data_IF_561754439606
#
_entry.id   IF_561754439606
#
_cell.length_a   1.000
_cell.length_b   1.000
_cell.length_c   1.000
_cell.angle_alpha   90.00
_cell.angle_beta   90.00
_cell.angle_gamma   90.00
#
_symmetry.space_group_name_H-M   'P 1'
#
loop_
_entity.id
_entity.type
_entity.pdbx_description
1 polymer ?
#
# COMPACT_ATOMS: atom_id res chain seq x y z
N UNK A 1 -15.04 19.75 25.28
CA UNK A 1 -15.08 18.48 23.85
C UNK A 1 -14.44 17.64 24.25
N UNK A 2 -15.39 16.41 24.13
CA UNK A 2 -14.72 15.26 24.85
C UNK A 2 -14.68 14.93 23.16
N UNK A 3 -13.61 14.43 22.94
CA UNK A 3 -13.18 13.68 21.66
C UNK A 3 -14.27 12.32 21.93
N UNK A 4 -15.13 12.35 20.48
CA UNK A 4 -16.02 11.18 20.41
C UNK A 4 -15.12 9.84 20.00
N UNK A 5 -14.51 9.19 20.50
CA UNK A 5 -14.27 7.63 20.12
C UNK A 5 -15.33 7.17 19.14
N UNK A 6 -15.20 6.87 17.78
CA UNK A 6 -15.88 6.34 16.90
C UNK A 6 -15.97 4.93 17.26
N UNK A 7 -17.50 4.53 17.36
CA UNK A 7 -18.21 3.21 17.81
C UNK A 7 -17.34 2.17 16.87
N UNK A 8 -16.47 2.38 16.10
CA UNK A 8 -15.73 1.14 15.38
C UNK A 8 -14.48 1.04 16.15
N UNK A 9 -13.90 1.88 17.09
CA UNK A 9 -12.78 1.50 17.97
C UNK A 9 -13.06 1.32 18.92
N UNK A 10 -14.28 1.20 19.83
CA UNK A 10 -15.04 0.78 20.70
C UNK A 10 -15.39 -0.94 20.29
N UNK A 11 -15.65 -1.06 19.77
CA UNK A 11 -16.02 -2.49 19.22
C UNK A 11 -14.87 -3.84 19.39
N UNK A 12 -13.45 -2.88 18.97
CA UNK A 12 -12.55 -4.24 18.47
C UNK A 12 -11.53 -4.20 20.30
N UNK A 13 -12.08 -3.03 21.02
CA UNK A 13 -11.08 -3.29 22.21
C UNK A 13 -11.41 -3.83 23.42
N UNK A 14 -10.38 -4.53 23.74
CA UNK A 14 -10.50 -6.04 24.63
C UNK A 14 -11.06 -7.07 24.36
N UNK A 15 -11.24 -7.07 22.81
CA UNK A 15 -11.35 -7.89 22.21
C UNK A 15 -10.22 -8.91 20.98
N UNK A 16 -10.37 -9.95 21.30
CA UNK A 16 -9.38 -11.06 20.81
C UNK A 16 -9.74 -11.40 19.64
N UNK A 17 -9.04 -10.90 18.17
CA UNK A 17 -9.18 -10.86 17.29
C UNK A 17 -8.65 -12.48 16.63
N UNK A 18 -8.78 -13.54 16.18
CA UNK A 18 -8.61 -14.51 15.38
C UNK A 18 -8.05 -13.90 14.08
N UNK A 19 -6.58 -14.55 13.77
CA UNK A 19 -5.59 -14.55 12.68
C UNK A 19 -6.38 -14.14 11.70
N UNK A 20 -7.12 -15.47 11.25
CA UNK A 20 -8.09 -15.59 9.84
C UNK A 20 -9.19 -15.01 10.58
N UNK A 21 -9.85 -13.86 10.20
CA UNK A 21 -10.99 -13.22 10.46
C UNK A 21 -11.99 -13.65 9.21
N UNK A 22 -11.76 -14.63 8.43
CA UNK A 22 -13.12 -15.10 7.50
C UNK A 22 -12.15 -15.81 6.18
N UNK A 23 -12.70 -16.82 5.70
CA UNK A 23 -12.75 -17.51 4.56
C UNK A 23 -13.53 -18.16 3.93
N UNK A 24 -13.53 -17.38 2.31
CA UNK A 24 -14.87 -18.25 2.03
C UNK A 24 -14.65 -17.95 0.47
N UNK A 25 -14.65 -19.90 -0.03
CA UNK A 25 -13.76 -20.19 -1.56
C UNK A 25 -15.22 -20.53 -1.94
N UNK A 26 -15.28 -19.81 -3.05
CA UNK A 26 -17.26 -20.22 -4.35
C UNK A 26 -16.48 -21.90 -4.85
N UNK A 27 -17.24 -22.18 -5.98
CA UNK A 27 -17.42 -23.44 -6.67
C UNK A 27 -16.65 -23.18 -7.74
N UNK A 28 -16.52 -22.38 -8.08
CA UNK A 28 -16.01 -22.03 -9.26
C UNK A 28 -14.32 -21.49 -9.36
N UNK A 29 -13.30 -21.81 -10.20
CA UNK A 29 -11.95 -21.46 -9.99
C UNK A 29 -12.21 -20.30 -10.41
N UNK A 30 -11.20 -18.99 -9.63
CA UNK A 30 -10.76 -17.78 -9.46
C UNK A 30 -9.30 -17.54 -9.00
N UNK A 31 -9.27 -16.09 -8.95
CA UNK A 31 -8.27 -15.13 -7.62
C UNK A 31 -8.01 -15.96 -6.72
N UNK A 32 -7.35 -16.45 -6.07
CA UNK A 32 -7.00 -15.89 -4.49
C UNK A 32 -7.09 -14.43 -3.89
N UNK A 33 -7.81 -13.82 -3.59
CA UNK A 33 -7.58 -12.97 -2.67
C UNK A 33 -7.29 -12.75 -1.23
N UNK A 34 -6.21 -12.06 -0.59
CA UNK A 34 -5.90 -11.92 0.88
C UNK A 34 -6.22 -10.49 0.87
N UNK A 35 -7.14 -10.50 2.00
CA UNK A 35 -7.42 -9.07 2.78
C UNK A 35 -6.77 -8.52 3.98
N UNK A 36 -6.13 -7.84 4.25
CA UNK A 36 -4.90 -7.28 4.79
C UNK A 36 -5.79 -6.08 5.81
N UNK A 37 -6.21 -6.20 7.43
CA UNK A 37 -6.67 -4.88 7.81
C UNK A 37 -5.82 -4.91 9.09
N UNK A 38 -5.52 -3.76 9.38
CA UNK A 38 -5.08 -3.32 11.12
C UNK A 38 -3.88 -4.00 11.50
N UNK A 39 -2.97 -3.74 10.22
CA UNK A 39 -1.40 -3.73 10.73
C UNK A 39 -0.99 -2.52 11.48
N UNK A 40 -1.66 -1.49 11.72
CA UNK A 40 -1.66 -0.57 12.35
C UNK A 40 -2.87 -0.45 13.42
N UNK A 41 -2.67 -0.91 14.77
CA UNK A 41 -3.83 -1.00 15.64
C UNK A 41 -4.73 0.38 15.86
N UNK A 42 -4.33 0.95 15.50
CA UNK A 42 -5.08 2.25 15.43
C UNK A 42 -5.83 2.55 14.27
N UNK A 43 -5.95 1.90 13.70
CA UNK A 43 -6.57 1.88 12.42
C UNK A 43 -7.76 0.12 11.97
N UNK A 44 -8.36 0.47 13.05
CA UNK A 44 -9.43 -1.09 12.75
C UNK A 44 -10.56 -0.31 11.77
N UNK A 45 -10.96 0.14 11.24
CA UNK A 45 -11.73 0.59 10.00
C UNK A 45 -11.90 -0.37 8.99
N UNK A 46 -10.31 -1.06 8.66
CA UNK A 46 -10.00 -2.35 7.34
C UNK A 46 -10.50 -3.40 7.97
N UNK A 47 -10.19 -3.69 8.95
CA UNK A 47 -10.67 -4.88 10.04
C UNK A 47 -11.91 -5.23 10.00
N UNK A 48 -12.69 -4.14 10.49
CA UNK A 48 -14.57 -4.16 10.42
C UNK A 48 -14.66 -4.19 8.98
N UNK A 49 -14.50 -3.45 7.91
CA UNK A 49 -14.76 -3.91 6.85
C UNK A 49 -14.98 -5.00 6.04
N UNK A 50 -13.58 -5.75 6.58
CA UNK A 50 -13.26 -7.27 5.94
C UNK A 50 -13.92 -8.14 6.16
N UNK A 51 -14.77 -7.61 7.95
CA UNK A 51 -15.90 -8.82 8.68
C UNK A 51 -17.35 -8.39 7.87
N UNK A 52 -17.43 -7.00 7.99
CA UNK A 52 -18.48 -6.85 6.93
C UNK A 52 -18.81 -7.65 5.68
N UNK A 53 -17.53 -7.29 4.47
CA UNK A 53 -17.25 -8.10 3.93
C UNK A 53 -17.35 -9.72 3.38
N UNK A 54 -16.88 -10.60 4.60
CA UNK A 54 -16.93 -11.84 4.58
C UNK A 54 -18.23 -12.36 5.10
N UNK A 55 -18.94 -11.24 5.91
CA UNK A 55 -20.51 -12.17 6.26
C UNK A 55 -21.13 -12.02 4.54
N UNK A 56 -20.60 -11.00 4.25
CA UNK A 56 -21.63 -10.50 2.75
C UNK A 56 -21.41 -11.94 1.69
N UNK A 57 -20.10 -12.19 1.79
CA UNK A 57 -20.11 -13.38 0.56
C UNK A 57 -20.34 -14.69 0.78
N UNK A 58 -20.13 -14.90 2.24
CA UNK A 58 -21.17 -16.28 2.75
C UNK A 58 -22.44 -16.40 2.16
N UNK A 59 -22.66 -14.79 2.32
CA UNK A 59 -24.06 -15.20 1.50
C UNK A 59 -24.17 -15.32 0.18
N UNK A 60 -23.03 -14.73 -0.69
CA UNK A 60 -22.78 -15.27 -1.89
C UNK A 60 -21.81 -16.02 -2.56
N UNK A 61 -21.97 -16.88 -1.43
CA UNK A 61 -20.88 -18.06 -1.73
C UNK A 61 -21.06 -18.74 -3.17
N UNK A 62 -22.22 -19.22 -3.54
CA UNK A 62 -22.49 -19.90 -5.02
C UNK A 62 -22.27 -19.32 -6.37
N UNK A 63 -22.11 -17.59 -5.97
CA UNK A 63 -21.60 -16.76 -7.47
C UNK A 63 -20.17 -16.45 -7.05
N UNK A 64 -19.42 -16.59 -5.94
CA UNK A 64 -17.96 -16.67 -6.17
C UNK A 64 -17.05 -17.10 -6.61
N UNK A 65 -16.35 -16.47 -7.49
CA UNK A 65 -15.05 -17.41 -8.19
C UNK A 65 -13.66 -17.15 -7.19
N UNK A 66 -13.49 -18.48 -7.31
CA UNK A 66 -11.92 -18.35 -6.14
C UNK A 66 -12.07 -18.21 -4.61
N UNK A 67 -10.96 -17.77 -3.89
CA UNK A 67 -10.98 -17.96 -2.62
C UNK A 67 -10.50 -16.24 -2.25
N UNK A 68 -11.61 -15.57 -1.08
CA UNK A 68 -11.33 -14.57 -0.66
C UNK A 68 -11.25 -14.82 1.03
N UNK A 69 -9.96 -15.12 1.67
CA UNK A 69 -9.25 -14.81 3.20
C UNK A 69 -9.05 -13.35 3.41
N UNK A 70 -9.41 -13.08 4.57
CA UNK A 70 -9.13 -11.74 5.69
C UNK A 70 -8.48 -12.28 6.51
N UNK A 71 -7.27 -11.59 6.88
CA UNK A 71 -6.46 -11.10 7.87
C UNK A 71 -6.70 -10.02 8.88
N UNK A 72 -6.88 -10.04 10.14
CA UNK A 72 -6.51 -9.65 11.41
C UNK A 72 -5.10 -8.87 11.14
N UNK A 73 -4.43 -7.70 11.05
CA UNK A 73 -2.71 -7.45 10.72
C UNK A 73 -2.42 -7.52 13.00
N UNK A 74 -1.84 -6.74 13.35
CA UNK A 74 -1.19 -6.19 14.45
C UNK A 74 -2.46 -6.71 15.80
N UNK A 75 -2.81 -7.87 16.31
CA UNK A 75 -3.59 -8.07 17.19
C UNK A 75 -3.54 -7.87 18.66
N UNK A 76 -2.42 -7.35 18.98
CA UNK A 76 -1.96 -6.79 20.42
C UNK A 76 -2.43 -5.23 20.44
N UNK A 77 -1.66 -4.50 19.53
CA UNK A 77 -2.05 -3.25 18.79
C UNK A 77 -3.21 -3.32 18.61
N UNK A 78 -4.04 -3.48 18.07
CA UNK A 78 -5.48 -3.73 17.42
C UNK A 78 -6.39 -3.36 19.01
N UNK A 79 -5.96 -4.34 19.62
CA UNK A 79 -6.94 -4.45 21.52
C UNK A 79 -6.55 -3.30 22.29
N UNK A 80 -5.29 -2.74 21.97
CA UNK A 80 -5.13 -1.32 22.62
C UNK A 80 -5.31 0.00 22.03
N UNK A 81 -5.73 -0.12 20.67
CA UNK A 81 -5.96 1.18 20.07
C UNK A 81 -4.87 2.06 19.62
N UNK A 82 -3.53 1.17 19.40
CA UNK A 82 -2.46 2.12 19.31
C UNK A 82 -1.70 1.49 18.44
N UNK A 83 -0.68 2.78 17.25
CA UNK A 83 -0.21 1.93 16.20
C UNK A 83 0.47 1.09 15.99
N UNK A 84 1.33 0.36 17.23
CA UNK A 84 2.40 -0.44 17.05
C UNK A 84 2.43 -0.61 18.60
N UNK A 85 3.40 -1.47 19.26
CA UNK A 85 3.88 -1.75 20.88
C UNK A 85 5.24 -1.40 21.47
N UNK A 86 5.68 -1.96 19.97
CA UNK A 86 7.33 -1.93 19.73
C UNK A 86 8.07 -1.67 18.96
N UNK A 87 7.23 -1.92 17.40
CA UNK A 87 7.95 -1.56 16.28
C UNK A 87 6.69 -1.40 15.29
N UNK A 88 6.65 -0.57 14.55
CA UNK A 88 5.75 -0.87 13.48
C UNK A 88 6.03 -2.13 12.65
N UNK A 89 4.62 -2.57 12.48
CA UNK A 89 4.37 -4.22 11.61
C UNK A 89 4.44 -4.11 10.59
N UNK A 90 3.82 -2.96 9.72
CA UNK A 90 4.78 -2.79 8.25
C UNK A 90 5.86 -1.80 8.01
N UNK A 91 6.76 -2.44 8.57
CA UNK A 91 8.17 -2.53 8.23
C UNK A 91 9.16 -3.88 8.36
N UNK A 92 10.05 -3.75 7.86
CA UNK A 92 11.37 -5.09 8.43
C UNK A 92 10.65 -6.42 7.26
N UNK A 93 9.37 -6.43 6.40
CA UNK A 93 9.55 -7.12 5.49
C UNK A 93 10.55 -8.10 4.18
N UNK A 94 11.20 -7.64 4.82
CA UNK A 94 13.11 -8.22 3.93
C UNK A 94 12.95 -9.67 3.84
N UNK A 95 13.54 -9.72 2.62
CA UNK A 95 13.82 -11.34 2.68
C UNK A 95 14.48 -12.32 4.36
N UNK A 96 15.98 -11.42 3.85
CA UNK A 96 17.10 -12.18 5.09
C UNK A 96 16.54 -11.57 6.56
N UNK A 97 15.20 -10.75 6.94
CA UNK A 97 14.63 -10.52 8.06
C UNK A 97 13.30 -11.34 8.50
N UNK A 98 12.79 -12.05 7.47
CA UNK A 98 11.77 -12.81 7.66
C UNK A 98 12.27 -14.15 7.34
N UNK A 99 13.65 -14.69 7.07
CA UNK A 99 14.48 -15.54 7.33
C UNK A 99 14.63 -16.01 8.44
N UNK A 100 15.17 -14.79 8.95
CA UNK A 100 15.64 -15.01 10.28
C UNK A 100 14.45 -14.79 11.51
N UNK A 101 13.30 -14.47 11.06
CA UNK A 101 12.63 -14.52 12.06
C UNK A 101 11.71 -16.09 12.08
N UNK A 102 11.80 -16.62 10.74
CA UNK A 102 11.40 -18.17 10.28
C UNK A 102 11.94 -19.03 11.53
N UNK A 103 13.28 -19.00 11.48
CA UNK A 103 14.36 -19.34 12.70
C UNK A 103 14.44 -19.03 14.21
N UNK A 104 13.97 -17.51 14.47
CA UNK A 104 13.43 -17.84 15.93
C UNK A 104 12.83 -18.28 16.67
N UNK A 105 12.74 -18.39 17.82
CA UNK A 105 12.51 -18.82 18.95
C UNK A 105 11.67 -18.48 18.70
N UNK A 106 10.12 -18.93 18.86
CA UNK A 106 8.62 -18.38 19.77
C UNK A 106 8.77 -17.72 20.39
N UNK A 107 9.41 -18.28 21.81
CA UNK A 107 9.23 -17.62 23.03
C UNK A 107 9.78 -16.46 23.61
N UNK A 108 10.70 -16.42 22.43
CA UNK A 108 11.56 -15.26 22.39
C UNK A 108 11.22 -13.70 21.77
N UNK A 109 10.40 -13.93 20.86
CA UNK A 109 9.49 -13.03 20.07
C UNK A 109 8.87 -11.69 20.71
N UNK A 110 9.66 -10.82 20.78
CA UNK A 110 8.83 -9.56 20.66
C UNK A 110 7.25 -9.46 19.88
N UNK A 111 6.43 -8.61 20.74
CA UNK A 111 4.79 -8.51 20.05
C UNK A 111 4.84 -8.63 18.53
N UNK A 112 5.44 -7.98 18.03
CA UNK A 112 5.32 -7.30 16.67
C UNK A 112 6.09 -8.38 15.63
N UNK A 113 7.12 -9.07 16.51
CA UNK A 113 7.94 -10.28 15.43
C UNK A 113 6.60 -11.71 15.89
N UNK A 114 6.16 -11.92 16.91
CA UNK A 114 5.22 -12.85 16.68
C UNK A 114 4.35 -12.67 15.72
N UNK A 115 3.42 -11.49 15.79
CA UNK A 115 1.94 -11.20 14.29
C UNK A 115 2.73 -11.57 13.24
N UNK A 116 4.39 -10.59 12.94
CA UNK A 116 4.95 -11.03 11.66
C UNK A 116 4.83 -12.33 11.23
N UNK A 117 5.15 -12.86 12.04
CA UNK A 117 5.61 -14.50 11.73
C UNK A 117 4.50 -15.06 11.17
N UNK A 118 3.53 -14.87 12.16
CA UNK A 118 1.91 -15.44 11.59
C UNK A 118 1.72 -15.38 10.83
N UNK A 119 1.55 -14.15 10.44
CA UNK A 119 1.11 -13.33 9.33
C UNK A 119 1.74 -14.08 8.02
N UNK A 120 2.99 -13.96 8.33
CA UNK A 120 4.18 -14.37 7.27
C UNK A 120 3.65 -16.25 6.91
N UNK A 121 3.45 -16.87 7.86
CA UNK A 121 3.12 -18.47 7.91
C UNK A 121 1.87 -18.53 7.30
N UNK A 122 0.82 -17.57 7.25
CA UNK A 122 -0.80 -17.87 6.87
C UNK A 122 -0.47 -16.99 5.69
N UNK A 123 0.65 -16.12 4.75
CA UNK A 123 0.68 -15.85 3.58
C UNK A 123 0.88 -17.28 2.92
N UNK A 124 2.20 -17.65 2.81
CA UNK A 124 3.05 -18.35 2.66
C UNK A 124 2.24 -19.55 2.43
N UNK A 125 1.22 -20.03 3.30
CA UNK A 125 0.11 -21.63 3.06
C UNK A 125 -0.67 -21.10 1.95
N UNK A 126 -1.00 -19.91 2.10
CA UNK A 126 -1.60 -19.57 0.55
C UNK A 126 -1.58 -19.35 -0.18
N UNK A 127 -0.13 -18.85 -0.42
CA UNK A 127 0.80 -18.82 -1.43
C UNK A 127 1.14 -20.21 -2.08
N UNK A 128 1.61 -21.22 -1.49
CA UNK A 128 1.98 -22.75 -1.66
C UNK A 128 1.00 -23.37 -2.71
N UNK A 129 -0.58 -23.24 -2.46
CA UNK A 129 -1.77 -23.82 -3.12
C UNK A 129 -1.94 -23.19 -3.90
N UNK A 130 -2.02 -21.95 -4.27
CA UNK A 130 -2.92 -20.77 -5.36
C UNK A 130 -1.44 -20.51 -6.46
N UNK A 131 -0.55 -20.27 -6.23
CA UNK A 131 0.46 -19.15 -7.27
C UNK A 131 0.16 -18.17 -6.50
N UNK A 132 -0.30 -17.05 -7.51
CA UNK A 132 -0.53 -15.25 -8.19
C UNK A 132 -1.33 -15.36 -6.96
N UNK A 133 -1.07 -14.71 -6.34
CA UNK A 133 -2.29 -13.79 -5.09
C UNK A 133 -2.41 -12.48 -5.56
N UNK A 134 -3.73 -11.68 -5.00
CA UNK A 134 -4.04 -10.48 -4.84
C UNK A 134 -4.34 -10.32 -3.36
N UNK A 135 -3.21 -9.33 -3.24
CA UNK A 135 -3.10 -8.83 -1.69
C UNK A 135 -3.96 -7.43 -1.66
N UNK A 136 -4.60 -7.14 -1.04
CA UNK A 136 -5.07 -5.97 -0.43
C UNK A 136 -4.93 -5.47 0.68
N UNK A 137 -3.86 -4.48 0.74
CA UNK A 137 -4.18 -4.00 2.19
C UNK A 137 -4.53 -2.57 2.71
N UNK A 138 -5.51 -2.86 3.62
CA UNK A 138 -6.11 -1.61 4.17
C UNK A 138 -5.52 -0.85 5.84
N UNK A 139 -5.68 0.69 4.93
CA UNK A 139 -4.99 1.69 6.01
C UNK A 139 -5.93 2.91 5.87
N UNK A 140 -5.68 3.81 6.93
CA UNK A 140 -6.15 4.94 7.21
C UNK A 140 -4.73 5.59 7.47
N UNK A 141 -5.10 7.51 6.74
CA UNK A 141 -4.00 8.13 7.18
C UNK A 141 -3.74 8.83 8.48
N UNK A 142 -2.63 9.09 8.87
CA UNK A 142 -2.63 9.88 9.99
C UNK A 142 -3.42 11.60 10.52
N UNK A 143 -3.22 12.04 9.07
CA UNK A 143 -3.61 13.06 8.51
C UNK A 143 -4.82 13.24 8.07
N UNK A 144 -5.28 14.63 7.77
CA UNK A 144 -6.82 14.91 7.39
C UNK A 144 -6.03 14.15 5.42
N UNK A 145 -6.68 13.60 5.00
CA UNK A 145 -6.75 12.97 3.79
C UNK A 145 -8.23 12.16 3.05
N UNK A 146 -8.36 12.93 1.88
CA UNK A 146 -8.68 11.87 1.13
C UNK A 146 -8.64 10.34 0.85
N UNK A 147 -9.51 9.84 0.42
CA UNK A 147 -9.41 8.76 -0.07
C UNK A 147 -8.39 8.25 -0.81
N UNK A 148 -7.41 6.80 -1.33
CA UNK A 148 -6.71 7.06 -2.02
C UNK A 148 -6.31 5.44 -2.38
N UNK A 149 -5.65 5.22 -3.31
CA UNK A 149 -5.31 3.48 -3.77
C UNK A 149 -3.66 4.08 -4.06
N UNK A 150 -2.88 3.06 -3.50
CA UNK A 150 -1.63 3.22 -3.64
C UNK A 150 -1.07 1.64 -4.27
N UNK A 151 -0.33 1.46 -5.19
CA UNK A 151 0.27 0.33 -5.86
C UNK A 151 1.77 0.37 -6.67
N UNK A 152 1.84 -0.56 -6.77
CA UNK A 152 3.48 -1.01 -7.98
C UNK A 152 2.65 -0.72 -9.77
N UNK A 153 3.65 0.05 -10.16
CA UNK A 153 2.83 0.10 -11.55
C UNK A 153 3.58 -1.02 -12.42
N UNK A 154 2.12 -2.03 -12.53
CA UNK A 154 2.41 -2.78 -13.37
C UNK A 154 0.96 -3.32 -13.75
N UNK A 155 0.68 -3.64 -14.74
CA UNK A 155 -0.63 -3.86 -15.63
C UNK A 155 -2.06 -4.74 -14.65
N UNK A 156 -1.65 -5.63 -14.07
CA UNK A 156 -2.56 -6.44 -13.24
C UNK A 156 -2.91 -5.54 -11.98
N UNK A 157 -1.75 -4.69 -11.29
CA UNK A 157 -2.43 -3.46 -9.87
C UNK A 157 -2.93 -2.79 -10.80
N UNK A 158 -2.92 -1.95 -12.50
CA UNK A 158 -3.45 -0.55 -13.24
C UNK A 158 -4.87 -1.00 -12.79
N UNK A 159 -5.09 -2.36 -13.65
CA UNK A 159 -6.90 -2.85 -13.50
C UNK A 159 -7.87 -2.65 -12.27
N UNK A 160 -6.89 -3.35 -11.07
CA UNK A 160 -7.61 -3.09 -9.79
C UNK A 160 -7.48 -1.63 -9.51
N UNK A 161 -6.72 -0.91 -9.18
CA UNK A 161 -6.43 0.61 -8.65
C UNK A 161 -7.02 1.73 -9.18
N UNK A 162 -6.82 1.37 -10.69
CA UNK A 162 -7.98 2.40 -11.68
C UNK A 162 -9.42 1.98 -11.71
N UNK A 163 -9.71 1.04 -11.14
CA UNK A 163 -11.12 0.68 -11.17
C UNK A 163 -11.57 1.05 -10.04
N UNK A 164 -11.27 1.64 -8.91
CA UNK A 164 -11.64 2.55 -7.73
C UNK A 164 -11.69 4.31 -8.11
N UNK A 165 -12.96 4.82 -7.96
CA UNK A 165 -13.11 6.54 -8.49
C UNK A 165 -12.29 7.18 -7.11
N UNK A 166 -11.21 6.54 -6.81
CA UNK A 166 -10.42 7.46 -6.34
C UNK A 166 -8.77 7.59 -6.29
N UNK A 167 -7.89 8.94 -5.77
CA UNK A 167 -6.96 8.93 -6.46
C UNK A 167 -5.74 7.75 -6.64
N UNK A 168 -4.97 7.44 -8.17
CA UNK A 168 -4.01 6.38 -7.95
C UNK A 168 -2.92 7.31 -7.24
N UNK A 169 -2.05 6.45 -6.70
CA UNK A 169 -0.14 6.96 -6.62
C UNK A 169 0.19 5.62 -7.07
N UNK A 170 0.95 6.07 -7.89
CA UNK A 170 1.88 5.08 -8.26
C UNK A 170 3.75 5.41 -7.51
N UNK A 171 4.22 4.50 -7.57
CA UNK A 171 5.65 4.30 -6.60
C UNK A 171 5.30 4.60 -5.43
N UNK A 172 4.23 4.68 -4.27
CA UNK A 172 4.83 4.87 -3.13
C UNK A 172 5.37 3.88 -2.28
N UNK A 173 4.63 2.27 -2.73
CA UNK A 173 5.44 1.32 -2.44
C UNK A 173 7.20 1.06 -2.39
N UNK A 174 7.42 1.96 -3.57
CA UNK A 174 8.74 1.94 -3.42
C UNK A 174 9.37 2.76 -2.40
N UNK A 175 9.11 3.80 -2.43
CA UNK A 175 9.41 4.49 -1.84
C UNK A 175 9.32 4.20 -0.13
N UNK A 176 8.28 3.36 0.28
CA UNK A 176 8.25 3.09 1.82
C UNK A 176 8.80 1.57 1.45
N UNK A 177 10.39 1.36 2.08
CA UNK A 177 11.13 0.72 2.22
C UNK A 177 10.25 -0.85 3.54
N UNK A 178 10.58 -2.03 2.92
CA UNK A 178 10.43 -2.85 3.77
C UNK A 178 9.07 -3.07 4.20
N UNK A 179 7.82 -2.63 3.80
CA UNK A 179 6.47 -3.06 3.59
C UNK A 179 6.00 -3.91 2.93
N UNK A 180 5.15 -4.41 3.95
CA UNK A 180 4.21 -5.67 3.64
C UNK A 180 3.62 -5.94 1.80
N UNK A 181 2.77 -5.24 1.98
CA UNK A 181 2.60 -4.19 0.22
C UNK A 181 3.82 -4.41 -0.59
N UNK A 182 5.00 -4.26 -0.62
CA UNK A 182 6.40 -4.33 -0.89
C UNK A 182 6.46 -5.92 -1.51
N UNK A 183 7.00 -6.53 0.31
CA UNK A 183 7.24 -7.39 -0.02
C UNK A 183 5.93 -8.67 -0.99
N UNK A 184 5.05 -8.37 -0.87
CA UNK A 184 3.79 -9.08 -1.89
C UNK A 184 4.35 -8.66 -3.43
N UNK A 185 4.64 -7.40 -3.76
CA UNK A 185 4.71 -6.83 -4.85
C UNK A 185 6.30 -7.73 -5.16
N UNK A 186 6.93 -7.68 -4.59
CA UNK A 186 8.21 -8.31 -5.00
C UNK A 186 8.16 -9.73 -5.11
N UNK A 187 7.05 -10.30 -4.63
CA UNK A 187 7.17 -11.98 -4.97
C UNK A 187 6.13 -12.33 -6.15
N UNK A 188 5.74 -11.01 -7.31
CA UNK A 188 5.27 -10.95 -8.32
C UNK A 188 3.45 -11.51 -8.13
N UNK A 189 3.36 -11.25 -6.64
CA UNK A 189 2.29 -10.92 -6.45
C UNK A 189 1.55 -10.15 -6.89
N UNK A 190 -0.18 -9.52 -7.28
CA UNK A 190 -0.66 -8.35 -7.43
C UNK A 190 -1.42 -7.71 -5.97
N UNK A 191 -0.62 -6.52 -5.75
CA UNK A 191 -0.56 -5.88 -4.53
C UNK A 191 -1.16 -4.32 -4.49
N UNK A 192 -2.45 -3.97 -3.79
CA UNK A 192 -2.75 -3.11 -3.79
C UNK A 192 -3.20 -2.60 -2.25
N UNK A 193 -2.41 -0.95 -1.62
CA UNK A 193 -3.12 -0.49 -0.77
C UNK A 193 -4.08 0.09 -0.55
N UNK A 194 -5.42 0.28 -0.17
CA UNK A 194 -6.09 1.71 -0.03
C UNK A 194 -5.92 2.38 1.18
N UNK A 195 -6.14 3.18 1.59
CA UNK A 195 -6.03 4.42 2.66
C UNK A 195 -7.68 5.20 2.30
N UNK A 196 -8.25 4.95 3.10
CA UNK A 196 -9.80 5.07 3.30
C UNK A 196 -10.03 6.46 4.18
N UNK A 197 -8.69 7.38 3.89
CA UNK A 197 -8.62 9.01 4.88
C UNK A 197 -8.50 8.80 5.76
N UNK A 198 -8.52 9.91 6.85
CA UNK A 198 -8.46 10.20 8.12
C UNK A 198 -8.83 8.81 9.17
N UNK A 199 -7.71 8.06 10.02
CA UNK A 199 -7.73 7.03 10.97
C UNK A 199 -9.70 7.48 11.82
N UNK A 200 -9.48 8.32 12.04
CA UNK A 200 -11.14 8.69 12.97
C UNK A 200 -11.89 9.36 12.17
N UNK A 201 -11.95 9.10 11.09
CA UNK A 201 -13.01 9.43 10.28
C UNK A 201 -14.39 8.11 10.22
N UNK A 202 -15.57 8.53 10.98
CA UNK A 202 -16.77 7.79 10.63
C UNK A 202 -16.91 6.83 9.46
N UNK A 203 -16.27 7.60 8.53
CA UNK A 203 -16.69 7.23 6.71
C UNK A 203 -15.32 6.47 6.29
N UNK A 204 -14.32 6.21 7.10
CA UNK A 204 -13.28 5.14 6.75
C UNK A 204 -13.70 3.98 6.74
N UNK A 205 -15.00 2.81 7.62
CA UNK A 205 -15.26 1.71 7.25
C UNK A 205 -15.67 1.56 6.49
N UNK A 206 -17.08 2.76 6.00
CA UNK A 206 -17.52 2.58 4.47
C UNK A 206 -17.02 2.78 3.29
N UNK A 207 -15.94 3.43 3.67
CA UNK A 207 -15.11 3.91 2.13
C UNK A 207 -14.06 2.57 1.86
N UNK A 208 -13.47 1.75 3.14
CA UNK A 208 -13.11 0.29 3.01
C UNK A 208 -13.96 -0.68 2.92
N UNK A 209 -15.24 -1.19 2.82
CA UNK A 209 -16.56 -1.96 2.52
C UNK A 209 -16.46 -1.65 0.99
N UNK A 210 -16.16 -0.46 0.48
CA UNK A 210 -17.36 0.07 -0.87
C UNK A 210 -15.62 -0.38 -1.92
N UNK A 211 -14.67 0.07 -1.51
CA UNK A 211 -13.00 -0.40 -1.86
C UNK A 211 -13.16 -1.99 -2.27
N UNK A 212 -13.36 -2.84 -1.27
CA UNK A 212 -12.99 -4.08 -1.24
C UNK A 212 -14.12 -4.95 -2.24
N UNK A 213 -15.21 -4.02 -2.13
CA UNK A 213 -16.42 -4.76 -3.53
C UNK A 213 -16.22 -4.87 -4.59
N UNK A 214 -15.83 -3.52 -4.79
CA UNK A 214 -15.23 -2.76 -6.36
C UNK A 214 -14.28 -3.67 -6.32
N UNK A 215 -12.84 -3.94 -5.93
CA UNK A 215 -11.66 -4.56 -6.02
C UNK A 215 -12.11 -6.22 -6.35
N UNK A 216 -13.08 -6.76 -5.26
CA UNK A 216 -13.34 -8.03 -5.82
C UNK A 216 -13.94 -8.34 -7.17
N UNK A 217 -14.85 -7.96 -7.77
CA UNK A 217 -15.59 -7.04 -9.21
C UNK A 217 -14.46 -7.20 -9.91
N UNK A 218 -13.14 -6.11 -9.90
CA UNK A 218 -11.92 -5.53 -10.75
C UNK A 218 -11.49 -7.15 -10.87
N UNK A 219 -11.31 -7.73 -9.91
CA UNK A 219 -9.99 -9.03 -9.68
C UNK A 219 -11.42 -10.18 -10.23
N UNK A 220 -12.15 -9.95 -10.73
CA UNK A 220 -12.86 -11.08 -11.20
C UNK A 220 -13.44 -12.70 -10.40
N UNK A 221 -13.96 -11.71 -9.18
CA UNK A 221 -14.29 -12.91 -7.64
C UNK A 221 -15.70 -12.88 -7.99
N UNK A 222 -16.35 -11.52 -8.57
CA UNK A 222 -17.99 -11.32 -8.67
C UNK A 222 -17.98 -11.20 -10.09
N UNK A 223 -19.14 -10.97 -10.57
CA UNK A 223 -19.78 -9.89 -11.80
C UNK A 223 -20.66 -9.06 -10.91
N UNK A 224 -20.21 -7.83 -12.23
CA UNK A 224 -20.86 -6.79 -11.16
C UNK A 224 -22.34 -6.55 -11.15
N UNK A 225 -23.04 -7.80 -11.63
CA UNK A 225 -24.81 -8.01 -11.17
C UNK A 225 -24.61 -8.73 -9.86
N UNK A 226 -23.92 -9.32 -9.32
CA UNK A 226 -23.77 -10.08 -8.11
C UNK A 226 -23.71 -9.02 -7.05
N UNK A 227 -23.33 -8.52 -7.32
CA UNK A 227 -23.51 -6.75 -6.48
C UNK A 227 -24.09 -5.98 -6.62
N UNK A 228 -25.56 -5.74 -6.13
CA UNK A 228 -26.53 -4.93 -6.61
C UNK A 228 -26.29 -3.24 -6.24
N UNK A 229 -25.59 -3.44 -4.96
CA UNK A 229 -25.18 -2.03 -4.51
C UNK A 229 -23.79 -1.49 -4.78
N UNK A 230 -23.33 -1.98 -5.91
CA UNK A 230 -21.86 -1.28 -6.96
C UNK A 230 -21.74 -0.09 -7.18
N UNK A 231 -22.96 0.17 -7.70
CA UNK A 231 -22.85 1.85 -8.03
C UNK A 231 -23.09 3.01 -6.82
N UNK A 232 -23.68 2.70 -5.92
CA UNK A 232 -23.65 3.05 -4.10
C UNK A 232 -22.33 3.46 -4.02
N UNK A 233 -21.63 1.74 -3.86
CA UNK A 233 -20.45 2.21 -3.90
C UNK A 233 -18.97 2.50 -4.64
N UNK A 234 -19.12 3.01 -6.02
CA UNK A 234 -18.78 3.83 -6.84
C UNK A 234 -19.02 4.97 -6.36
N UNK A 235 -19.94 5.16 -6.18
CA UNK A 235 -20.69 6.80 -5.97
C UNK A 235 -19.88 6.86 -4.41
N UNK A 236 -19.90 6.66 -3.65
CA UNK A 236 -19.28 6.90 -2.75
C UNK A 236 -17.75 7.27 -2.52
N UNK A 237 -17.06 6.30 -2.72
CA UNK A 237 -15.32 6.60 -3.13
C UNK A 237 -15.48 7.65 -3.99
N UNK A 238 -16.05 8.15 -5.04
CA UNK A 238 -16.52 9.58 -6.09
C UNK A 238 -16.60 10.67 -5.16
N UNK A 239 -17.35 10.54 -4.60
CA UNK A 239 -17.70 11.92 -3.64
C UNK A 239 -16.65 11.94 -2.72
N UNK A 240 -16.34 11.08 -2.39
CA UNK A 240 -14.82 10.89 -1.07
C UNK A 240 -13.72 11.85 -1.33
N UNK A 241 -13.72 11.50 -2.92
CA UNK A 241 -12.15 11.88 -3.22
C UNK A 241 -12.31 12.92 -4.33
N UNK A 242 -12.73 14.35 -4.41
CA UNK A 242 -12.76 15.28 -5.14
C UNK A 242 -11.93 16.22 -5.52
N UNK A 243 -10.61 16.23 -4.69
CA UNK A 243 -9.78 17.46 -5.41
C UNK A 243 -8.39 16.88 -5.41
N UNK A 244 -8.24 15.92 -5.74
CA UNK A 244 -7.37 15.02 -6.40
C UNK A 244 -7.12 14.66 -7.72
N UNK A 245 -5.54 15.29 -8.39
CA UNK A 245 -5.49 14.05 -10.01
C UNK A 245 -6.19 12.99 -9.55
N UNK A 246 -6.38 12.54 -10.84
CA UNK A 246 -6.64 10.91 -10.85
C UNK A 246 -5.71 10.16 -10.78
N UNK A 247 -4.48 10.43 -11.02
CA UNK A 247 -3.07 9.45 -10.94
C UNK A 247 -1.98 10.54 -10.41
N UNK A 248 -1.78 10.07 -9.69
CA UNK A 248 -0.27 10.80 -9.27
C UNK A 248 0.96 9.95 -9.25
N UNK A 249 2.08 10.59 -9.77
CA UNK A 249 3.47 9.71 -8.74
C UNK A 249 4.58 10.40 -8.04
N UNK A 250 5.13 9.67 -6.85
CA UNK A 250 5.26 9.93 -5.87
C UNK A 250 7.39 10.41 -6.56
N UNK A 251 7.20 11.76 -6.35
CA UNK A 251 8.61 12.07 -6.66
C UNK A 251 9.62 12.79 -5.26
N UNK A 252 9.49 13.24 -3.83
CA UNK A 252 9.86 13.26 -2.76
C UNK A 252 9.31 12.40 -1.41
N UNK A 253 9.86 11.87 -0.88
CA UNK A 253 9.07 11.21 0.42
C UNK A 253 10.60 12.14 1.80
N UNK A 254 10.41 12.75 2.61
CA UNK A 254 10.89 13.41 3.42
C UNK A 254 10.78 12.13 4.84
N UNK A 255 11.56 11.67 5.15
CA UNK A 255 12.00 10.53 6.01
C UNK A 255 12.74 11.60 7.43
N UNK A 256 11.77 10.98 8.30
CA UNK A 256 11.98 11.77 9.69
C UNK A 256 12.62 10.85 10.93
N UNK A 257 13.53 11.09 11.45
CA UNK A 257 14.04 10.35 13.01
C UNK A 257 13.38 10.83 14.21
N UNK A 258 13.20 9.90 15.43
CA UNK A 258 12.40 10.37 16.52
C UNK A 258 13.47 11.61 17.05
N UNK A 259 14.80 11.67 16.88
CA UNK A 259 15.87 12.79 17.06
C UNK A 259 15.04 14.10 16.31
N UNK A 260 14.66 14.08 15.04
CA UNK A 260 14.38 15.24 14.70
C UNK A 260 13.86 16.64 15.07
N UNK A 261 13.22 15.88 16.04
CA UNK A 261 12.16 17.04 16.64
C UNK A 261 11.10 17.73 15.65
N UNK A 262 10.78 17.05 14.87
CA UNK A 262 10.20 17.09 13.70
C UNK A 262 8.66 17.31 13.84
N UNK A 263 8.00 18.71 13.31
CA UNK A 263 6.76 19.30 13.20
C UNK A 263 6.55 19.80 12.22
N UNK A 264 4.81 18.99 11.50
CA UNK A 264 4.09 19.48 10.60
C UNK A 264 3.85 21.03 11.17
N UNK A 265 3.71 21.87 9.90
CA UNK A 265 2.78 23.02 10.21
C UNK A 265 1.30 22.88 9.96
N UNK A 266 0.47 23.17 10.74
CA UNK A 266 -0.91 22.91 10.65
C UNK A 266 -1.51 23.38 9.54
N UNK A 267 -2.00 22.32 9.10
CA UNK A 267 -3.23 23.04 7.91
C UNK A 267 -2.94 22.69 6.46
N UNK A 268 -2.09 21.65 6.06
CA UNK A 268 -2.15 20.74 4.99
C UNK A 268 -2.41 19.70 5.17
N UNK A 269 -3.33 18.95 4.08
CA UNK A 269 -4.29 17.92 3.87
C UNK A 269 -3.82 17.34 2.50
N UNK A 270 -3.88 16.00 2.38
CA UNK A 270 -3.34 15.33 1.30
C UNK A 270 -4.03 16.06 -0.07
N UNK A 271 -3.15 16.27 -1.01
CA UNK A 271 -3.38 16.55 -2.50
C UNK A 271 -3.61 18.23 -2.14
N UNK A 272 -3.59 18.99 -0.83
CA UNK A 272 -3.05 20.16 -1.15
C UNK A 272 -1.68 20.77 -1.90
N UNK A 273 -2.04 21.86 -2.64
CA UNK A 273 -0.97 22.52 -3.52
C UNK A 273 0.47 22.91 -2.80
N UNK A 274 1.14 22.90 -3.03
CA UNK A 274 2.61 23.52 -2.51
C UNK A 274 3.84 24.33 -3.60
N UNK A 275 4.16 24.97 -3.18
CA UNK A 275 5.14 25.78 -3.73
C UNK A 275 6.61 25.08 -3.41
N UNK A 276 7.17 25.65 -4.50
CA UNK A 276 8.85 25.64 -4.03
C UNK A 276 9.53 26.35 -3.14
N UNK A 277 10.35 26.23 -2.18
CA UNK A 277 10.56 26.95 -1.37
C UNK A 277 9.62 27.25 -0.28
N UNK A 278 8.64 26.60 -0.02
CA UNK A 278 7.44 26.69 0.70
C UNK A 278 7.79 25.50 2.33
N UNK A 279 7.61 26.37 3.06
CA UNK A 279 7.59 26.04 4.79
C UNK A 279 6.55 25.27 4.87
N UNK A 280 7.08 23.78 5.16
CA UNK A 280 5.94 23.37 5.51
C UNK A 280 5.73 21.97 6.38
N UNK A 281 7.48 21.83 7.45
CA UNK A 281 7.33 21.31 8.48
C UNK A 281 8.47 22.38 9.32
N UNK A 282 8.64 22.52 10.35
CA UNK A 282 9.71 22.56 11.48
C UNK A 282 10.71 21.19 11.92
N UNK A 283 12.20 21.36 11.94
CA UNK A 283 12.82 20.16 12.71
C UNK A 283 13.74 20.90 13.80
N UNK A 284 14.95 20.42 14.62
CA UNK A 284 15.93 21.01 15.20
C UNK A 284 16.69 21.73 14.36
N UNK A 285 16.79 21.97 13.27
CA UNK A 285 17.69 22.86 12.13
C UNK A 285 17.38 23.81 11.62
N UNK A 286 15.56 23.63 11.85
CA UNK A 286 14.53 25.01 11.35
C UNK A 286 14.02 24.39 10.43
N UNK A 287 13.25 25.39 9.84
CA UNK A 287 12.05 25.32 8.96
C UNK A 287 12.74 24.09 7.63
N UNK A 288 11.69 23.64 7.55
CA UNK A 288 12.28 22.72 6.33
C UNK A 288 10.78 23.18 5.36
N UNK A 289 11.47 23.37 4.48
CA UNK A 289 11.10 23.58 2.40
C UNK A 289 11.14 22.65 2.01
N UNK A 290 9.75 22.53 0.60
CA UNK A 290 9.69 21.52 -0.15
C UNK A 290 10.82 21.79 -1.24
N UNK A 291 10.91 21.21 -1.98
CA UNK A 291 12.47 20.85 -2.69
C UNK A 291 11.87 21.24 -3.93
N UNK A 292 10.44 21.26 -4.30
CA UNK A 292 9.78 21.55 -5.66
C UNK A 292 8.39 21.54 -5.93
N UNK A 293 7.91 22.18 -6.54
CA UNK A 293 6.60 22.59 -6.60
C UNK A 293 5.99 21.38 -7.00
N UNK A 294 4.51 21.06 -5.70
CA UNK A 294 3.93 19.95 -6.33
C UNK A 294 2.43 19.85 -4.96
N UNK A 295 2.13 18.60 -4.88
CA UNK A 295 0.93 18.09 -3.76
C UNK A 295 1.05 17.21 -2.72
N UNK A 296 1.23 17.96 -1.70
CA UNK A 296 1.71 17.39 -0.66
C UNK A 296 0.83 16.01 -0.20
N UNK A 297 1.51 15.30 0.42
CA UNK A 297 0.47 13.74 0.76
C UNK A 297 1.42 13.34 1.74
N UNK A 298 0.15 12.50 2.49
CA UNK A 298 -0.11 12.24 4.12
C UNK A 298 1.06 13.47 5.00
N UNK A 299 0.63 14.33 5.21
CA UNK A 299 1.55 15.21 6.19
C UNK A 299 1.42 14.51 7.63
N UNK A 300 2.73 14.03 8.25
CA UNK A 300 2.32 13.81 9.91
C UNK A 300 2.25 14.50 10.72
N UNK A 301 0.85 14.50 11.55
CA UNK A 301 0.38 15.17 12.45
C UNK A 301 0.36 14.41 13.46
N UNK A 302 0.74 13.16 13.65
CA UNK A 302 1.11 12.24 15.08
C UNK A 302 2.71 11.63 15.17
N UNK A 303 3.27 12.14 16.06
CA UNK A 303 4.64 11.85 16.37
C UNK A 303 5.19 10.11 16.29
N UNK A 304 4.37 9.17 15.65
CA UNK A 304 4.67 8.19 15.48
C UNK A 304 5.14 8.19 13.86
N UNK A 305 6.04 6.88 13.53
CA UNK A 305 6.12 6.60 12.00
C UNK A 305 7.47 7.34 11.46
N UNK A 306 7.94 6.85 10.37
CA UNK A 306 9.31 7.77 10.22
C UNK A 306 9.17 8.43 8.92
N UNK A 307 7.79 8.67 8.19
CA UNK A 307 6.83 9.77 7.36
C UNK A 307 6.99 10.45 7.98
N UNK A 308 7.80 11.83 7.08
CA UNK A 308 7.02 13.52 7.77
C UNK A 308 6.22 13.53 6.26
N UNK A 309 5.91 14.11 5.23
CA UNK A 309 5.28 14.25 4.19
C UNK A 309 6.29 13.17 2.46
N UNK A 310 4.77 13.48 1.83
CA UNK A 310 5.38 13.20 0.47
C UNK A 310 4.84 14.08 -0.40
N UNK A 311 5.76 14.69 -1.47
CA UNK A 311 5.74 15.31 -2.58
C UNK A 311 5.26 14.48 -4.02
N UNK A 312 3.96 14.85 -4.76
CA UNK A 312 3.61 14.28 -5.89
C UNK A 312 3.22 15.12 -7.11
N UNK A 313 3.17 14.28 -7.98
CA UNK A 313 2.78 15.10 -8.71
C UNK A 313 1.96 14.51 -10.08
N UNK A 314 0.60 14.98 -10.45
CA UNK A 314 -0.16 14.55 -11.34
C UNK A 314 0.59 13.76 -12.71
N UNK A 315 0.25 12.62 -13.41
CA UNK A 315 0.93 11.86 -14.29
C UNK A 315 -0.20 11.79 -15.22
N UNK A 316 0.22 12.76 -16.04
CA UNK A 316 -0.29 12.78 -17.48
C UNK A 316 -0.57 11.29 -18.31
N UNK A 317 -1.84 10.88 -18.60
CA UNK A 317 -2.55 10.19 -19.43
C UNK A 317 -1.59 9.38 -20.61
N UNK A 318 -0.65 10.37 -20.96
CA UNK A 318 0.07 9.89 -22.23
C UNK A 318 1.11 9.08 -21.71
N UNK A 319 1.77 9.58 -20.45
CA UNK A 319 2.64 8.76 -20.38
C UNK A 319 2.03 6.99 -19.42
N UNK A 320 1.07 7.46 -18.69
CA UNK A 320 0.29 5.64 -18.67
C UNK A 320 0.24 5.23 -19.62
N UNK A 321 -0.15 5.48 -20.79
CA UNK A 321 -0.53 4.74 -22.28
C UNK A 321 0.88 4.21 -22.55
N UNK A 322 2.19 5.28 -22.68
CA UNK A 322 3.33 4.73 -22.93
C UNK A 322 3.89 4.17 -22.11
N UNK A 323 3.84 3.85 -20.90
CA UNK A 323 4.33 3.07 -19.69
C UNK A 323 3.67 1.71 -20.33
N UNK A 324 2.25 1.53 -20.42
CA UNK A 324 1.77 0.12 -20.50
C UNK A 324 1.89 -0.06 -21.70
N UNK A 325 2.58 0.04 -22.99
CA UNK A 325 2.82 0.09 -24.04
C UNK A 325 4.30 -0.69 -23.59
N UNK A 326 5.38 -0.13 -23.43
CA UNK A 326 6.28 0.00 -23.05
C UNK A 326 6.48 -1.85 -21.75
N UNK A 327 5.79 -1.57 -21.04
CA UNK A 327 5.93 -2.74 -20.26
C UNK A 327 5.94 -3.87 -20.97
N UNK A 328 4.93 -4.20 -22.21
CA UNK A 328 4.60 -5.42 -22.81
C UNK A 328 6.14 -5.74 -23.86
N UNK A 329 6.86 -5.09 -23.97
CA UNK A 329 8.04 -5.40 -24.91
C UNK A 329 8.84 -6.10 -23.85
N UNK A 330 9.91 -6.70 -24.61
CA UNK A 330 11.27 -7.25 -24.08
C UNK A 330 12.09 -5.87 -23.65
N UNK A 331 11.85 -5.14 -22.52
CA UNK A 331 12.72 -3.96 -22.62
C UNK A 331 13.90 -4.31 -22.11
N UNK A 332 14.31 -4.62 -21.02
CA UNK A 332 15.13 -5.37 -20.56
C UNK A 332 16.53 -5.52 -21.53
N UNK A 333 16.50 -5.73 -22.52
CA UNK A 333 17.20 -6.29 -23.84
C UNK A 333 17.85 -5.01 -24.44
N UNK A 334 16.72 -4.02 -24.63
CA UNK A 334 17.11 -2.62 -24.70
C UNK A 334 17.14 -1.49 -24.16
N UNK A 335 17.23 -1.73 -22.98
CA UNK A 335 17.86 -0.71 -21.20
C UNK A 335 19.38 -1.20 -21.24
N UNK A 336 19.68 -2.63 -21.63
CA UNK A 336 21.18 -3.01 -21.33
C UNK A 336 21.55 -2.13 -22.65
N UNK A 337 21.33 -1.59 -23.44
CA UNK A 337 22.17 -1.07 -24.50
C UNK A 337 21.91 0.66 -24.21
N UNK A 338 21.73 1.27 -23.10
CA UNK A 338 21.84 2.39 -22.92
C UNK A 338 23.26 2.11 -21.97
N UNK A 339 23.95 3.80 -22.18
CA UNK A 339 25.38 3.86 -21.84
C UNK A 339 25.23 3.97 -19.86
N UNK A 340 25.94 2.86 -19.49
CA UNK A 340 26.18 2.82 -18.17
C UNK A 340 24.62 2.12 -17.37
N UNK A 341 24.49 1.61 -17.90
CA UNK A 341 23.17 0.04 -17.74
C UNK A 341 24.10 -1.36 -18.12
N UNK A 342 24.67 -2.17 -17.12
CA UNK A 342 24.62 -3.28 -17.23
C UNK A 342 23.48 -4.27 -17.10
N UNK A 343 23.38 -5.49 -17.65
CA UNK A 343 22.08 -6.53 -17.40
C UNK A 343 23.15 -7.61 -16.31
N UNK A 344 22.50 -8.02 -15.78
CA UNK A 344 23.27 -9.32 -14.95
C UNK A 344 22.31 -10.69 -15.83
N UNK A 345 23.18 -11.38 -16.50
CA UNK A 345 22.98 -11.95 -17.40
C UNK A 345 21.55 -13.50 -16.53
N UNK A 346 20.90 -14.07 -17.48
CA UNK A 346 19.69 -14.59 -17.76
C UNK A 346 19.00 -14.05 -16.16
N UNK A 347 18.82 -12.80 -15.82
CA UNK A 347 17.52 -12.19 -14.93
C UNK A 347 17.17 -10.78 -15.89
N UNK A 348 16.35 -10.50 -15.01
CA UNK A 348 15.60 -8.64 -14.76
C UNK A 348 16.50 -7.97 -14.54
N UNK A 349 17.37 -8.67 -14.24
CA UNK A 349 18.29 -7.24 -12.98
C UNK A 349 18.88 -6.38 -13.69
N UNK A 350 18.70 -5.19 -13.52
CA UNK A 350 19.71 -4.44 -14.29
C UNK A 350 20.66 -3.41 -13.07
N UNK A 351 22.08 -3.12 -13.39
CA UNK A 351 22.85 -2.33 -12.26
C UNK A 351 23.33 -1.36 -13.35
N UNK A 352 23.16 -0.32 -12.25
CA UNK A 352 22.97 1.00 -13.24
C UNK A 352 24.00 2.16 -12.46
N UNK A 353 24.96 2.58 -12.97
CA UNK A 353 26.00 3.38 -12.60
C UNK A 353 25.35 4.51 -12.24
N UNK A 354 25.83 4.98 -10.33
CA UNK A 354 25.48 6.18 -10.11
C UNK A 354 25.62 7.42 -10.71
N UNK A 355 26.29 7.30 -11.87
CA UNK A 355 26.67 8.72 -12.55
C UNK A 355 25.83 8.71 -13.96
N UNK A 356 25.15 7.90 -14.31
CA UNK A 356 24.27 7.57 -15.13
C UNK A 356 22.83 7.69 -14.70
N UNK A 357 22.44 7.71 -13.15
CA UNK A 357 21.62 7.35 -12.45
C UNK A 357 20.64 9.32 -12.79
N UNK A 358 21.79 10.36 -12.81
CA UNK A 358 21.18 11.65 -12.51
C UNK A 358 20.37 12.03 -14.25
N UNK A 359 20.22 10.89 -15.21
CA UNK A 359 20.19 11.12 -16.35
C UNK A 359 18.57 10.37 -16.87
N UNK A 360 17.91 10.41 -18.25
CA UNK A 360 16.82 10.09 -18.16
C UNK A 360 16.23 8.66 -18.05
N UNK A 361 17.43 8.17 -17.67
CA UNK A 361 17.32 6.56 -17.31
C UNK A 361 15.97 5.78 -16.48
N UNK A 362 16.52 6.64 -15.21
CA UNK A 362 15.44 6.89 -14.01
C UNK A 362 14.11 6.68 -14.70
N UNK A 363 13.74 7.59 -14.67
CA UNK A 363 12.73 7.77 -15.55
C UNK A 363 11.87 6.60 -16.88
N UNK A 364 13.22 6.16 -17.67
CA UNK A 364 12.52 5.43 -18.15
C UNK A 364 12.40 4.15 -17.78
N UNK A 365 13.52 3.05 -17.15
CA UNK A 365 13.54 2.49 -16.27
C UNK A 365 11.63 1.90 -15.67
N UNK A 366 11.35 3.30 -15.01
CA UNK A 366 10.07 3.05 -14.85
C UNK A 366 8.73 2.98 -15.49
N UNK A 367 9.46 3.75 -16.31
CA UNK A 367 8.26 3.82 -17.59
C UNK A 367 7.86 2.35 -17.93
N UNK A 368 9.43 1.70 -18.24
CA UNK A 368 9.20 -0.14 -19.10
C UNK A 368 8.92 -0.57 -18.11
N UNK A 369 8.17 -0.53 -16.70
CA UNK A 369 8.11 -1.83 -15.46
C UNK A 369 9.30 -2.14 -14.12
N UNK A 370 10.43 -1.36 -14.54
CA UNK A 370 11.54 -1.56 -13.88
C UNK A 370 11.04 -0.64 -12.56
N UNK A 371 11.23 -1.15 -11.35
CA UNK A 371 12.00 -0.38 -9.88
C UNK A 371 13.31 -0.10 -9.66
N UNK A 372 13.54 0.28 -8.82
CA UNK A 372 14.76 1.05 -8.45
C UNK A 372 14.68 -0.20 -7.01
N UNK A 373 15.88 -0.86 -6.57
CA UNK A 373 16.03 -1.70 -5.38
C UNK A 373 16.73 -1.03 -4.19
N UNK A 374 16.61 -0.89 -2.88
CA UNK A 374 16.48 -0.44 -2.11
C UNK A 374 17.72 -1.11 -0.68
N UNK A 375 18.44 -1.12 -0.28
CA UNK A 375 19.72 -1.90 0.04
C UNK A 375 20.61 -2.85 -0.22
N UNK A 376 20.97 -2.25 -1.77
CA UNK A 376 22.26 -2.52 -2.34
C UNK A 376 23.26 -1.59 -2.14
N UNK A 377 24.60 -1.86 -0.74
CA UNK A 377 25.19 -0.77 -0.98
C UNK A 377 26.38 -0.75 -2.30
N UNK A 378 26.32 1.08 -2.37
CA UNK A 378 27.72 1.12 -3.71
C UNK A 378 27.41 0.75 -5.22
N UNK A 379 25.74 0.17 -5.21
CA UNK A 379 24.91 -0.12 -7.20
C UNK A 379 23.88 0.69 -6.81
N UNK A 380 23.22 0.79 -7.91
CA UNK A 380 21.82 1.26 -8.45
C UNK A 380 21.33 0.26 -8.76
N UNK A 381 20.70 -0.49 -8.23
CA UNK A 381 20.06 -2.11 -8.70
C UNK A 381 18.71 -1.56 -9.21
N UNK A 382 18.21 -1.65 -10.68
CA UNK A 382 16.78 -1.62 -10.70
C UNK A 382 16.34 -3.27 -11.14
N UNK A 383 15.35 -3.74 -10.91
CA UNK A 383 14.31 -5.03 -10.91
C UNK A 383 13.26 -5.03 -12.00
N UNK A 384 12.74 -5.36 -12.95
CA UNK A 384 11.67 -5.31 -13.54
C UNK A 384 10.63 -5.97 -12.69
N UNK A 385 9.19 -5.04 -12.76
CA UNK A 385 8.13 -5.47 -11.73
C UNK A 385 7.53 -6.64 -12.55
N UNK A 386 7.25 -8.23 -11.30
CA UNK A 386 7.05 -8.82 -11.97
C UNK A 386 5.54 -9.06 -11.59
N UNK A 387 5.25 -9.07 -13.49
CA UNK A 387 3.72 -9.29 -13.95
C UNK A 387 2.64 -10.29 -13.00
#
# INVERSE_FOLDING_TARGET
>A
MESGESNAELFLRGKSLPRVIGDVTGPEPGPTVIITGGLHGNEPAGVLAALELMQGLDEKREVLRGRVVAFSGNRPALARGVRFLERDLNRRWHPLELDALSLADRATLASEDAEQRDLLDAFLALETHNGQLAFLDLHTTSGTSEPFVCFADTLANRRVGLGLPVPAILGLEETIDGSMLGWCADRGHLAVAFEAGKHDDPRAHARHLAALWIMLVELGCLDASDVPDLEPHRALLATSACRGPRVVEVRHRHVVSPEDEFSMLSGFSSFDRVGEGEVVAVDRRGPIRVPYAGLILMPRYQGQGEDGYFIVRELAPFWLRASGVLQRLPAGRMLSLLPGVARESDSDRLVVDPDAQRSFTTPLMHLCGYRRRVGVPDEVVFTRRIS
#
